data_IF_454659681629
#
_entry.id   IF_454659681629
#
_cell.length_a   1.000
_cell.length_b   1.000
_cell.length_c   1.000
_cell.angle_alpha   90.00
_cell.angle_beta   90.00
_cell.angle_gamma   90.00
#
_symmetry.space_group_name_H-M   'P 1'
#
loop_
_entity.id
_entity.type
_entity.pdbx_description
1 polymer ?
#
# COMPACT_ATOMS: atom_id res chain seq x y z
N UNK A 1 -25.60 -18.34 -27.57
CA UNK A 1 -25.14 -18.55 -26.41
C UNK A 1 -25.23 -17.65 -25.50
N UNK A 2 -25.56 -17.51 -23.90
CA UNK A 2 -25.22 -16.51 -23.10
C UNK A 2 -23.90 -16.54 -22.22
N UNK A 3 -23.38 -15.82 -22.34
CA UNK A 3 -21.66 -15.91 -21.78
C UNK A 3 -22.04 -16.02 -20.44
N UNK A 4 -21.55 -17.64 -19.71
CA UNK A 4 -21.06 -18.00 -18.71
C UNK A 4 -20.98 -16.84 -17.60
N UNK A 5 -21.77 -16.12 -16.50
CA UNK A 5 -20.83 -15.44 -16.00
C UNK A 5 -19.47 -15.60 -15.44
N UNK A 6 -18.18 -15.32 -15.24
CA UNK A 6 -17.59 -15.33 -14.68
C UNK A 6 -17.32 -16.02 -13.23
N UNK A 7 -16.68 -16.97 -12.99
CA UNK A 7 -16.95 -17.76 -11.48
C UNK A 7 -15.84 -16.66 -11.01
N UNK A 8 -15.81 -16.87 -9.45
CA UNK A 8 -14.54 -16.02 -8.42
C UNK A 8 -13.23 -16.71 -8.84
N UNK A 9 -13.29 -17.96 -9.61
CA UNK A 9 -11.82 -18.64 -9.41
C UNK A 9 -11.22 -18.03 -11.28
N UNK A 10 -12.24 -17.67 -11.62
CA UNK A 10 -12.07 -17.41 -13.66
C UNK A 10 -10.81 -15.70 -13.27
N UNK A 11 -11.99 -14.91 -12.33
CA UNK A 11 -11.70 -13.43 -12.08
C UNK A 11 -10.25 -13.52 -11.42
N UNK A 12 -9.79 -14.42 -10.41
CA UNK A 12 -8.16 -14.49 -10.09
C UNK A 12 -7.55 -15.10 -10.83
N UNK A 13 -7.56 -16.45 -11.78
CA UNK A 13 -6.97 -16.80 -12.82
C UNK A 13 -6.55 -14.74 -13.74
N UNK A 14 -7.29 -14.22 -14.19
CA UNK A 14 -7.06 -13.75 -15.31
C UNK A 14 -6.47 -12.02 -14.85
N UNK A 15 -6.50 -12.07 -12.96
CA UNK A 15 -5.74 -11.03 -11.91
C UNK A 15 -4.50 -11.48 -12.06
N UNK A 16 -4.10 -12.85 -11.51
CA UNK A 16 -2.70 -13.21 -11.35
C UNK A 16 -2.08 -13.62 -12.97
N UNK A 17 -2.62 -13.54 -13.97
CA UNK A 17 -1.72 -13.38 -15.32
C UNK A 17 -1.80 -11.78 -15.76
N UNK A 18 -2.64 -10.83 -15.63
CA UNK A 18 -2.37 -9.53 -16.08
C UNK A 18 -1.02 -9.27 -14.59
N UNK A 19 -1.46 -9.41 -13.40
CA UNK A 19 0.34 -8.64 -12.56
C UNK A 19 1.18 -9.24 -12.51
N UNK A 20 1.10 -10.50 -13.49
CA UNK A 20 2.58 -11.49 -13.36
C UNK A 20 3.32 -10.77 -14.88
N UNK A 21 2.17 -10.55 -16.03
CA UNK A 21 3.33 -9.74 -17.19
C UNK A 21 2.89 -8.51 -16.37
N UNK A 22 2.40 -7.97 -15.67
CA UNK A 22 2.63 -6.37 -15.06
C UNK A 22 4.20 -6.24 -14.78
N UNK A 23 4.34 -7.53 -13.92
CA UNK A 23 5.59 -7.56 -12.73
C UNK A 23 6.74 -8.05 -13.54
N UNK A 24 6.82 -8.80 -14.53
CA UNK A 24 7.63 -9.06 -16.13
C UNK A 24 7.98 -7.70 -16.33
N UNK A 25 7.05 -6.67 -17.03
CA UNK A 25 7.33 -5.77 -18.04
C UNK A 25 7.90 -4.74 -17.12
N UNK A 26 7.18 -4.91 -15.47
CA UNK A 26 8.17 -3.17 -14.80
C UNK A 26 9.43 -3.61 -14.76
N UNK A 27 10.11 -4.79 -14.66
CA UNK A 27 11.32 -5.07 -13.88
C UNK A 27 12.71 -4.30 -14.65
N UNK A 28 12.52 -4.12 -15.90
CA UNK A 28 13.68 -3.92 -16.90
C UNK A 28 13.75 -2.23 -16.38
N UNK A 29 12.35 -1.67 -16.46
CA UNK A 29 11.49 -0.24 -15.83
C UNK A 29 12.62 -0.40 -14.54
N UNK A 30 12.47 -0.59 -13.72
CA UNK A 30 12.97 -1.07 -12.29
C UNK A 30 14.63 -0.61 -12.26
N UNK A 31 15.77 -1.72 -13.41
CA UNK A 31 16.80 -1.79 -13.60
C UNK A 31 17.22 -0.66 -14.00
N UNK A 32 16.37 -0.35 -14.99
CA UNK A 32 17.19 1.32 -15.74
C UNK A 32 16.95 2.27 -14.79
N UNK A 33 16.06 2.42 -13.52
CA UNK A 33 15.79 3.84 -12.62
C UNK A 33 14.65 4.24 -13.27
N UNK A 34 13.89 3.89 -14.41
CA UNK A 34 13.26 4.85 -14.29
C UNK A 34 11.87 4.94 -13.89
N UNK A 35 11.45 6.49 -14.07
CA UNK A 35 10.36 6.97 -13.28
C UNK A 35 9.07 6.39 -13.16
N UNK A 36 8.88 5.96 -11.96
CA UNK A 36 7.68 5.58 -11.81
C UNK A 36 7.72 3.96 -11.72
N UNK A 37 8.90 3.76 -11.50
CA UNK A 37 8.83 2.21 -12.00
C UNK A 37 8.64 1.15 -10.76
N UNK A 38 9.57 1.77 -9.68
CA UNK A 38 9.72 1.28 -8.45
C UNK A 38 8.13 1.02 -7.68
N UNK A 39 7.33 1.73 -7.83
CA UNK A 39 6.05 2.22 -7.20
C UNK A 39 5.11 1.64 -8.10
N UNK A 40 5.41 1.49 -8.95
CA UNK A 40 4.20 0.46 -10.19
C UNK A 40 4.46 -0.78 -10.02
N UNK A 41 5.82 -1.64 -9.46
CA UNK A 41 6.09 -2.83 -9.64
C UNK A 41 5.66 -3.46 -7.88
N UNK A 42 5.70 -2.38 -7.50
CA UNK A 42 5.20 -2.52 -5.99
C UNK A 42 3.46 -2.94 -5.87
N UNK A 43 2.97 -1.95 -6.59
CA UNK A 43 1.25 -1.70 -6.95
C UNK A 43 1.20 -3.47 -7.56
N UNK A 44 1.79 -3.87 -8.47
CA UNK A 44 1.90 -5.49 -8.81
C UNK A 44 2.00 -6.52 -8.24
N UNK A 45 2.99 -6.39 -6.80
CA UNK A 45 3.56 -7.14 -5.95
C UNK A 45 2.10 -7.29 -4.97
N UNK A 46 1.31 -5.78 -4.57
CA UNK A 46 0.97 -5.93 -3.43
C UNK A 46 -1.12 -6.48 -3.83
N UNK A 47 -0.84 -6.28 -5.09
CA UNK A 47 -2.56 -6.74 -5.95
C UNK A 47 -2.11 -8.29 -6.49
N UNK A 48 -1.17 -8.94 -6.18
CA UNK A 48 -0.60 -10.14 -6.86
C UNK A 48 -0.94 -10.63 -5.33
N UNK A 49 0.20 -10.20 -4.33
CA UNK A 49 -0.68 -11.13 -2.81
C UNK A 49 -1.90 -10.83 -1.96
N UNK A 50 -2.47 -9.48 -2.45
CA UNK A 50 -4.10 -9.68 -2.30
C UNK A 50 -4.77 -10.56 -3.17
N UNK A 51 -4.73 -10.99 -3.81
CA UNK A 51 -5.02 -12.06 -5.20
C UNK A 51 -5.17 -13.20 -4.19
N UNK A 52 -3.99 -13.61 -3.92
CA UNK A 52 -3.65 -15.04 -3.52
C UNK A 52 -4.02 -14.98 -2.41
N UNK A 53 -3.95 -14.18 -1.04
CA UNK A 53 -4.55 -14.09 0.05
C UNK A 53 -6.00 -14.69 0.05
N UNK A 54 -7.07 -13.40 -0.58
CA UNK A 54 -8.21 -13.42 -0.30
C UNK A 54 -8.83 -14.90 -1.06
N UNK A 55 -8.08 -15.63 -1.88
CA UNK A 55 -8.58 -16.95 -2.67
C UNK A 55 -7.40 -18.46 -2.55
N UNK A 56 -6.40 -18.06 -1.86
CA UNK A 56 -6.11 -19.44 -1.71
C UNK A 56 -5.00 -19.34 -0.31
N UNK A 57 -5.34 -18.70 0.65
CA UNK A 57 -5.01 -18.62 1.93
C UNK A 57 -3.46 -17.78 2.47
N UNK A 58 -3.33 -17.30 3.30
CA UNK A 58 -2.06 -16.88 3.76
C UNK A 58 -0.73 -17.63 3.94
N UNK A 59 -0.98 -18.78 3.80
CA UNK A 59 0.38 -19.53 3.59
C UNK A 59 1.11 -20.08 2.98
N UNK A 60 0.64 -19.32 1.33
CA UNK A 60 1.28 -19.46 0.35
C UNK A 60 2.37 -19.17 -0.15
N UNK A 61 3.27 -19.73 -0.09
CA UNK A 61 5.00 -19.48 -0.17
C UNK A 61 5.41 -18.05 -1.52
N UNK A 62 4.29 -17.99 -2.65
CA UNK A 62 4.65 -17.36 -3.34
C UNK A 62 3.68 -15.82 -2.55
N UNK A 63 2.95 -16.09 -1.89
CA UNK A 63 2.57 -14.64 -1.38
C UNK A 63 3.49 -14.39 -0.36
N UNK A 64 4.66 -15.19 0.34
CA UNK A 64 5.67 -14.66 1.38
C UNK A 64 6.63 -14.10 0.30
N UNK A 65 6.95 -14.52 -0.87
CA UNK A 65 8.12 -13.97 -1.45
C UNK A 65 7.95 -12.88 -2.08
N UNK A 66 6.12 -12.44 -2.49
CA UNK A 66 5.94 -11.05 -2.93
C UNK A 66 6.00 -9.76 -1.76
N UNK A 67 5.64 -10.82 -0.61
CA UNK A 67 5.81 -9.46 0.56
C UNK A 67 7.25 -9.29 0.44
N UNK A 68 8.70 -10.12 0.47
CA UNK A 68 9.87 -10.24 0.59
C UNK A 68 10.16 -8.90 -0.71
N UNK A 69 9.81 -8.66 -1.81
CA UNK A 69 10.33 -8.26 -2.84
C UNK A 69 9.40 -7.20 -2.70
N UNK A 70 8.18 -7.14 -2.18
CA UNK A 70 7.75 -5.52 -2.11
C UNK A 70 8.28 -4.99 -0.66
N UNK A 71 9.08 -5.37 0.15
CA UNK A 71 9.73 -4.65 1.23
C UNK A 71 10.36 -4.28 0.68
N UNK A 72 11.58 -4.95 0.12
CA UNK A 72 12.86 -4.45 -0.59
C UNK A 72 12.39 -2.52 -1.64
N UNK A 73 11.31 -2.76 -2.29
CA UNK A 73 11.12 -2.31 -3.06
C UNK A 73 10.33 -1.33 -2.51
N UNK A 74 9.46 -0.96 -1.33
CA UNK A 74 9.18 0.12 -0.37
C UNK A 74 10.52 1.20 0.03
N UNK A 75 11.72 0.58 0.51
CA UNK A 75 12.04 1.59 1.67
C UNK A 75 12.82 2.37 0.51
N UNK A 76 13.13 2.60 -0.76
CA UNK A 76 13.28 3.32 -1.64
C UNK A 76 12.16 4.36 -1.93
N UNK A 77 10.67 3.84 -2.07
CA UNK A 77 9.82 4.82 -2.32
C UNK A 77 9.01 5.28 -1.47
N UNK A 78 9.14 4.66 -0.62
CA UNK A 78 8.33 5.33 0.62
C UNK A 78 9.43 6.35 1.43
N UNK A 79 11.08 6.49 1.46
CA UNK A 79 11.38 7.69 1.69
C UNK A 79 10.87 8.99 0.38
N UNK A 80 10.82 8.72 -0.85
CA UNK A 80 10.52 10.05 -1.68
C UNK A 80 9.35 10.40 -1.69
N UNK A 81 8.58 9.45 -0.83
CA UNK A 81 7.16 10.37 -1.30
C UNK A 81 7.56 11.14 -0.11
N UNK A 82 7.91 10.66 0.88
CA UNK A 82 7.85 11.29 2.41
C UNK A 82 8.56 12.39 2.14
N UNK A 83 9.47 12.92 1.83
CA UNK A 83 10.71 13.50 1.49
C UNK A 83 9.85 14.44 0.56
N UNK A 84 9.23 14.45 -0.68
CA UNK A 84 8.23 15.43 -1.40
C UNK A 84 7.41 15.79 -0.71
N UNK A 85 6.70 15.36 0.30
CA UNK A 85 5.55 15.71 1.18
C UNK A 85 6.17 16.51 2.13
N UNK A 86 7.09 16.45 2.84
CA UNK A 86 7.98 16.92 4.16
C UNK A 86 8.29 18.22 3.47
N UNK A 87 9.09 18.13 2.22
CA UNK A 87 9.71 19.62 1.34
C UNK A 87 8.62 19.94 0.85
N UNK A 88 7.71 19.80 0.44
CA UNK A 88 6.53 20.93 0.38
C UNK A 88 5.69 21.95 1.62
N UNK A 89 5.49 20.68 2.44
CA UNK A 89 5.38 21.76 3.79
C UNK A 89 6.40 22.40 4.30
N UNK A 90 7.81 22.21 4.49
CA UNK A 90 9.33 22.97 4.72
C UNK A 90 8.99 24.05 4.29
N UNK A 91 8.44 24.47 2.65
CA UNK A 91 8.68 25.66 1.91
C UNK A 91 7.10 26.41 2.72
N UNK A 92 6.55 25.99 3.29
CA UNK A 92 5.27 26.74 4.09
C UNK A 92 5.65 27.44 5.10
N UNK A 93 6.95 27.05 5.85
CA UNK A 93 7.35 27.17 7.22
C UNK A 93 7.91 29.30 7.13
N UNK A 94 7.78 29.90 8.01
CA UNK A 94 7.61 31.34 8.17
C UNK A 94 9.59 31.20 7.81
N UNK A 95 9.62 32.91 7.51
CA UNK A 95 10.49 32.95 6.58
C UNK A 95 12.02 33.18 8.07
N UNK A 96 11.62 33.11 8.77
CA UNK A 96 12.61 33.17 10.05
C UNK A 96 12.86 31.14 10.35
N UNK A 97 12.53 30.37 9.49
CA UNK A 97 12.82 28.95 9.84
C UNK A 97 13.75 28.80 8.61
N UNK A 98 14.03 29.55 7.63
CA UNK A 98 14.85 29.08 6.48
C UNK A 98 14.34 27.82 5.71
N UNK A 99 13.09 28.17 4.80
CA UNK A 99 12.18 26.94 4.48
C UNK A 99 12.86 26.74 3.43
N UNK A 100 13.41 27.16 2.58
CA UNK A 100 14.14 26.19 0.98
C UNK A 100 15.24 25.84 2.02
N UNK A 101 16.00 26.23 2.63
CA UNK A 101 17.12 25.54 3.48
C UNK A 101 16.67 23.93 4.03
N UNK A 102 15.48 24.14 4.62
CA UNK A 102 15.30 22.81 5.32
C UNK A 102 14.47 22.10 4.50
N UNK A 103 14.19 22.82 3.31
CA UNK A 103 13.23 22.20 2.07
C UNK A 103 14.56 21.10 1.60
N UNK A 104 15.80 22.02 1.25
CA UNK A 104 16.92 21.36 0.85
C UNK A 104 17.24 20.14 1.60
N UNK A 105 17.61 20.15 2.47
CA UNK A 105 17.97 19.17 3.82
C UNK A 105 17.00 18.11 3.72
N UNK A 106 15.71 18.43 3.43
CA UNK A 106 14.67 16.99 3.75
C UNK A 106 14.73 16.31 2.25
N UNK A 107 15.12 17.05 0.94
CA UNK A 107 15.64 16.67 -0.14
C UNK A 107 16.54 15.51 -0.19
N UNK A 108 17.17 15.54 0.27
CA UNK A 108 18.62 15.58 0.20
C UNK A 108 18.92 14.05 1.11
N UNK A 109 18.33 14.49 2.31
CA UNK A 109 17.91 12.93 3.05
C UNK A 109 16.99 12.08 2.29
N UNK A 110 16.09 12.87 1.63
CA UNK A 110 15.10 11.58 0.96
C UNK A 110 15.78 10.90 -0.04
N UNK A 111 16.73 11.77 -0.42
CA UNK A 111 17.59 11.16 -1.82
C UNK A 111 18.65 10.02 -1.44
N UNK A 112 18.93 10.54 0.08
CA UNK A 112 20.09 9.28 0.23
C UNK A 112 19.61 8.52 0.34
N UNK A 113 18.17 8.09 1.38
CA UNK A 113 17.58 7.11 1.78
C UNK A 113 17.10 6.10 0.67
N UNK A 114 16.76 7.07 -0.39
CA UNK A 114 16.38 6.02 -1.46
C UNK A 114 17.29 5.16 -2.12
N UNK A 115 18.60 6.26 -2.66
CA UNK A 115 19.97 5.79 -2.74
C UNK A 115 20.53 4.64 -2.36
N UNK A 116 20.36 4.73 -0.84
CA UNK A 116 20.72 3.48 0.07
C UNK A 116 19.47 1.97 -0.27
N UNK A 117 18.66 2.46 -0.58
CA UNK A 117 17.74 1.55 -0.68
C UNK A 117 17.77 0.56 -2.38
N UNK A 118 18.36 1.35 -3.40
CA UNK A 118 18.94 0.77 -4.29
C UNK A 118 19.67 -1.14 -4.54
N UNK A 119 20.87 -1.18 -4.06
CA UNK A 119 21.53 -2.27 -4.18
C UNK A 119 20.77 -3.06 -3.68
N UNK A 120 19.43 -2.89 -2.12
CA UNK A 120 18.57 -3.89 -2.01
C UNK A 120 17.99 -4.67 -2.92
N UNK A 121 17.59 -3.42 -3.52
CA UNK A 121 16.21 -3.21 -4.91
C UNK A 121 17.18 -4.70 -5.95
N UNK A 122 17.72 -4.08 -6.27
CA UNK A 122 18.58 -4.68 -7.62
C UNK A 122 19.41 -6.01 -6.92
N UNK A 123 19.55 -6.53 -5.83
CA UNK A 123 20.00 -7.76 -4.76
C UNK A 123 18.72 -8.73 -4.94
N UNK A 124 17.79 -8.17 -4.47
CA UNK A 124 16.47 -8.98 -4.87
C UNK A 124 15.84 -9.28 -6.27
N UNK A 125 15.77 -8.56 -7.43
CA UNK A 125 15.81 -9.01 -8.61
C UNK A 125 16.89 -10.29 -9.20
N UNK A 126 17.97 -9.84 -8.74
CA UNK A 126 19.19 -10.62 -8.99
C UNK A 126 18.83 -11.99 -8.79
N UNK A 127 18.03 -12.18 -7.17
CA UNK A 127 17.87 -13.43 -6.57
C UNK A 127 17.63 -14.36 -6.64
N UNK A 128 17.87 -15.85 -7.22
CA UNK A 128 16.98 -17.10 -7.38
C UNK A 128 15.97 -17.07 -7.27
N UNK A 129 15.44 -16.77 -6.16
CA UNK A 129 14.32 -16.30 -5.66
C UNK A 129 13.08 -15.46 -6.34
N UNK A 130 13.81 -14.86 -6.73
CA UNK A 130 12.99 -13.43 -7.47
C UNK A 130 12.31 -14.54 -9.13
N UNK A 131 12.96 -15.69 -9.80
CA UNK A 131 13.25 -15.94 -10.90
C UNK A 131 12.01 -17.00 -10.73
N UNK A 132 12.59 -17.68 -9.38
CA UNK A 132 11.30 -18.73 -9.22
C UNK A 132 10.00 -17.92 -8.80
N UNK A 133 10.12 -17.28 -7.95
CA UNK A 133 8.76 -16.29 -7.88
C UNK A 133 7.96 -16.14 -9.04
N UNK A 134 8.71 -15.64 -10.32
CA UNK A 134 8.09 -15.36 -11.60
C UNK A 134 7.64 -16.83 -12.22
N UNK A 135 8.29 -18.17 -12.44
CA UNK A 135 8.55 -19.28 -12.58
C UNK A 135 6.78 -19.75 -12.08
N UNK A 136 6.61 -19.33 -10.61
CA UNK A 136 5.38 -19.62 -10.05
C UNK A 136 4.42 -19.40 -10.36
N UNK A 137 4.40 -17.81 -10.46
CA UNK A 137 3.65 -16.78 -10.82
C UNK A 137 2.83 -17.15 -12.16
N UNK A 138 4.01 -17.48 -13.04
CA UNK A 138 3.73 -18.17 -14.60
C UNK A 138 2.76 -19.22 -14.54
N UNK A 139 3.13 -20.08 -13.67
CA UNK A 139 2.14 -21.60 -13.50
C UNK A 139 0.93 -21.13 -13.24
N UNK A 140 0.87 -20.32 -11.83
CA UNK A 140 -0.43 -20.17 -11.86
C UNK A 140 -1.16 -19.53 -12.63
N UNK A 141 -0.81 -18.26 -13.49
CA UNK A 141 -1.36 -18.07 -14.09
C UNK A 141 -2.13 -18.64 -15.59
N UNK A 142 -1.86 -19.81 -15.38
CA UNK A 142 -2.15 -20.54 -16.70
C UNK A 142 -2.87 -21.91 -15.79
N UNK A 143 -2.50 -22.11 -15.00
CA UNK A 143 -3.07 -23.07 -13.89
C UNK A 143 -4.06 -22.78 -12.10
N UNK A 144 -4.18 -21.60 -12.48
CA UNK A 144 -4.67 -21.00 -11.23
C UNK A 144 -5.55 -21.93 -10.25
N UNK A 145 -5.52 -22.17 -9.12
CA UNK A 145 -6.20 -22.65 -8.13
C UNK A 145 -7.71 -23.28 -8.58
N UNK A 146 -8.61 -24.35 -8.72
CA UNK A 146 -9.67 -24.72 -8.98
C UNK A 146 -10.49 -23.56 -8.08
N UNK A 147 -11.22 -22.81 -8.58
CA UNK A 147 -11.85 -21.72 -7.82
C UNK A 147 -13.31 -22.29 -7.84
N UNK A 148 -13.29 -23.31 -7.72
CA UNK A 148 -15.01 -24.08 -7.80
C UNK A 148 -15.12 -24.07 -6.20
N UNK A 149 -14.52 -23.92 -4.96
CA UNK A 149 -14.97 -24.09 -4.13
C UNK A 149 -14.79 -22.49 -2.94
N UNK A 150 -15.00 -20.96 -4.53
CA UNK A 150 -15.05 -19.98 -3.78
C UNK A 150 -16.01 -19.17 -3.45
N UNK A 151 -16.62 -18.86 -2.61
CA UNK A 151 -17.65 -18.66 -2.44
C UNK A 151 -17.85 -17.50 -3.78
N UNK A 152 -19.35 -17.17 -3.85
CA UNK A 152 -19.62 -16.11 -4.70
C UNK A 152 -19.23 -14.67 -4.20
N UNK A 153 -18.69 -13.73 -4.98
CA UNK A 153 -18.28 -12.56 -5.15
C UNK A 153 -18.85 -11.54 -3.55
N UNK A 154 -20.18 -11.37 -3.78
CA UNK A 154 -21.15 -10.80 -3.12
C UNK A 154 -20.88 -10.86 -1.20
N UNK A 155 -20.45 -12.20 -1.06
CA UNK A 155 -20.56 -13.10 0.07
C UNK A 155 -19.05 -12.68 0.77
N UNK A 156 -17.64 -12.25 -0.39
CA UNK A 156 -16.29 -12.21 0.37
C UNK A 156 -16.50 -10.42 0.10
N UNK A 157 -17.33 -9.49 -0.70
CA UNK A 157 -17.41 -8.57 -0.48
C UNK A 157 -17.52 -8.29 0.65
N UNK A 158 -19.05 -8.75 1.60
CA UNK A 158 -19.76 -8.46 2.34
C UNK A 158 -18.59 -8.58 3.76
N UNK A 159 -17.61 -9.84 3.73
CA UNK A 159 -17.27 -9.84 4.59
C UNK A 159 -15.79 -9.10 4.65
N UNK A 160 -15.37 -8.70 3.98
CA UNK A 160 -14.23 -8.23 3.53
C UNK A 160 -14.51 -6.75 4.31
N UNK A 161 -15.60 -5.99 4.21
CA UNK A 161 -16.16 -5.49 4.54
C UNK A 161 -16.46 -4.82 6.23
N UNK A 162 -17.32 -6.02 6.56
CA UNK A 162 -17.30 -6.50 8.06
C UNK A 162 -16.27 -6.49 8.76
N UNK A 163 -15.25 -6.93 8.27
CA UNK A 163 -13.49 -7.25 8.16
C UNK A 163 -13.23 -5.71 8.46
N UNK A 164 -13.30 -5.00 7.71
CA UNK A 164 -12.64 -3.43 7.25
C UNK A 164 -13.39 -2.26 8.98
N UNK A 165 -14.71 -2.47 9.24
CA UNK A 165 -15.58 -1.92 10.18
C UNK A 165 -15.21 -2.91 11.20
N UNK A 166 -15.54 -4.09 11.71
CA UNK A 166 -14.56 -4.63 12.99
C UNK A 166 -12.99 -4.07 13.60
N UNK A 167 -12.20 -4.13 12.31
CA UNK A 167 -11.28 -3.57 12.67
C UNK A 167 -10.91 -1.93 13.09
N UNK A 168 -11.36 -1.19 12.26
CA UNK A 168 -12.15 -0.23 12.97
C UNK A 168 -12.59 0.19 14.12
N UNK A 169 -13.84 -0.31 14.29
CA UNK A 169 -14.38 -0.58 15.49
C UNK A 169 -13.11 -0.98 16.89
N UNK A 170 -12.32 -1.83 16.96
CA UNK A 170 -11.12 -2.11 17.83
C UNK A 170 -10.05 -1.25 17.82
N UNK A 171 -10.48 0.10 16.87
CA UNK A 171 -9.38 0.73 17.17
C UNK A 171 -10.26 1.97 18.17
N UNK A 172 -11.42 1.65 18.22
CA UNK A 172 -12.31 2.84 19.43
C UNK A 172 -11.51 2.38 20.57
N UNK A 173 -11.16 3.44 21.66
CA UNK A 173 -10.83 3.44 23.19
C UNK A 173 -9.57 3.20 23.09
N UNK A 174 -8.45 2.73 21.79
CA UNK A 174 -7.16 2.61 22.05
C UNK A 174 -6.81 4.41 21.87
N UNK A 175 -5.35 4.71 22.64
CA UNK A 175 -4.35 5.67 22.33
C UNK A 175 -3.34 5.27 22.31
N UNK A 176 -2.70 6.32 21.69
CA UNK A 176 -1.24 6.64 21.01
C UNK A 176 -0.99 5.63 19.91
N UNK A 177 0.47 4.70 20.02
CA UNK A 177 0.86 3.98 19.39
C UNK A 177 -0.21 2.47 18.76
N UNK A 178 -0.76 2.53 19.87
CA UNK A 178 -1.70 1.39 19.72
C UNK A 178 -3.02 1.19 19.02
N UNK A 179 -3.66 2.08 19.05
CA UNK A 179 -4.27 3.51 18.25
C UNK A 179 -4.02 2.96 16.83
N UNK A 180 -2.69 3.11 16.29
CA UNK A 180 -2.35 3.86 15.55
C UNK A 180 -1.59 2.46 14.36
N UNK A 181 -1.22 1.46 15.33
CA UNK A 181 -1.08 -0.05 15.40
C UNK A 181 -2.79 -0.69 14.65
N UNK A 182 -3.72 -0.65 15.39
CA UNK A 182 -4.67 -0.44 14.96
C UNK A 182 -5.36 -0.22 13.79
N UNK A 183 -5.49 1.08 13.35
CA UNK A 183 -5.75 1.83 11.83
C UNK A 183 -4.94 1.70 10.90
N UNK A 184 -3.81 1.01 11.31
CA UNK A 184 -2.64 0.59 10.37
C UNK A 184 -3.71 -0.72 9.20
N UNK A 185 -3.85 -1.93 10.75
CA UNK A 185 -4.43 -3.05 10.48
C UNK A 185 -5.96 -2.81 9.49
N UNK A 186 -6.81 -1.83 9.89
CA UNK A 186 -7.71 -1.50 9.25
C UNK A 186 -7.54 -0.93 7.87
N UNK A 187 -6.77 0.10 7.93
CA UNK A 187 -6.22 0.36 6.39
C UNK A 187 -5.75 -0.79 5.48
N UNK A 188 -4.96 -1.72 5.75
CA UNK A 188 -4.37 -2.71 4.84
C UNK A 188 -5.86 -4.13 4.94
N UNK A 189 -7.18 -3.67 5.75
CA UNK A 189 -8.29 -4.58 5.12
C UNK A 189 -9.11 -3.87 4.19
N UNK A 190 -9.16 -2.45 4.49
CA UNK A 190 -9.83 -1.79 3.20
C UNK A 190 -8.75 -1.87 2.05
N UNK A 191 -7.98 -2.02 2.30
CA UNK A 191 -6.44 -2.13 0.34
C UNK A 191 -7.12 -3.26 -0.12
N UNK A 192 -7.17 -4.17 0.90
CA UNK A 192 -7.67 -5.75 0.52
C UNK A 192 -8.76 -5.95 -0.45
N UNK A 193 -9.64 -5.39 0.44
CA UNK A 193 -11.36 -5.20 0.34
C UNK A 193 -11.57 -4.25 -1.53
N UNK A 194 -10.58 -2.90 -1.69
CA UNK A 194 -10.68 -2.75 -2.78
C UNK A 194 -10.21 -3.02 -3.91
N UNK A 195 -8.70 -4.01 -3.70
CA UNK A 195 -8.48 -5.10 -4.57
C UNK A 195 -9.52 -5.99 -5.38
N UNK A 196 -9.96 -6.47 -4.14
CA UNK A 196 -11.58 -7.74 -4.17
C UNK A 196 -12.12 -6.80 -5.46
N UNK A 197 -12.55 -5.74 -4.88
CA UNK A 197 -13.69 -4.81 -5.78
C UNK A 197 -12.75 -4.99 -7.19
N UNK A 198 -11.89 -4.24 -7.44
CA UNK A 198 -11.25 -4.04 -8.16
C UNK A 198 -10.85 -5.11 -9.40
N UNK A 199 -10.81 -6.05 -8.95
CA UNK A 199 -10.96 -7.42 -10.18
C UNK A 199 -12.11 -7.75 -10.26
N UNK A 200 -13.26 -7.99 -9.79
CA UNK A 200 -14.64 -7.62 -9.78
C UNK A 200 -14.81 -6.83 -10.69
N UNK A 201 -14.86 -5.41 -11.11
CA UNK A 201 -15.22 -4.51 -11.63
C UNK A 201 -14.61 -4.72 -12.76
N UNK A 202 -13.12 -5.30 -12.96
CA UNK A 202 -12.60 -5.58 -14.33
C UNK A 202 -13.06 -6.55 -15.13
N UNK A 203 -14.42 -7.39 -14.67
CA UNK A 203 -15.29 -8.62 -14.82
C UNK A 203 -16.58 -8.13 -14.88
N UNK A 204 -17.26 -6.53 -14.57
CA UNK A 204 -18.56 -6.15 -14.91
C UNK A 204 -19.12 -6.79 -13.79
N UNK A 205 -19.04 -7.35 -12.49
CA UNK A 205 -19.87 -7.43 -11.48
C UNK A 205 -20.91 -6.61 -11.06
N UNK A 206 -21.94 -6.47 -10.96
CA UNK A 206 -22.66 -5.75 -10.23
C UNK A 206 -22.29 -5.47 -8.48
N UNK A 207 -21.99 -4.54 -8.28
CA UNK A 207 -21.53 -3.47 -6.75
C UNK A 207 -19.80 -3.58 -6.82
N UNK A 208 -19.51 -3.75 -7.57
CA UNK A 208 -17.90 -3.78 -7.57
C UNK A 208 -17.30 -2.44 -7.60
N UNK A 209 -17.76 -1.46 -8.22
CA UNK A 209 -17.16 -0.22 -8.72
C UNK A 209 -18.08 0.77 -7.06
N UNK A 210 -19.01 0.13 -6.21
CA UNK A 210 -19.23 0.79 -5.61
C UNK A 210 -18.39 0.57 -4.09
N UNK A 211 -18.11 -1.04 -4.03
CA UNK A 211 -16.93 -1.23 -3.06
C UNK A 211 -15.98 -1.10 -3.36
N UNK A 212 -15.04 -0.42 -4.57
CA UNK A 212 -13.87 0.36 -4.88
C UNK A 212 -14.09 1.66 -4.41
N UNK A 213 -15.04 2.68 -4.36
CA UNK A 213 -15.06 3.63 -4.26
C UNK A 213 -15.41 4.08 -2.55
N UNK A 214 -16.35 3.33 -1.83
CA UNK A 214 -16.22 3.08 -0.22
C UNK A 214 -14.65 3.11 -0.20
N UNK A 215 -13.94 1.86 -0.16
CA UNK A 215 -13.15 1.14 0.13
C UNK A 215 -11.56 2.35 -0.17
N UNK A 216 -11.84 2.63 -1.36
CA UNK A 216 -10.84 3.86 -1.40
C UNK A 216 -11.04 5.21 -0.29
N UNK A 217 -12.58 5.88 -0.16
CA UNK A 217 -12.86 6.55 1.16
C UNK A 217 -11.71 6.51 2.27
N UNK A 218 -12.17 5.31 2.68
CA UNK A 218 -11.53 4.56 4.07
C UNK A 218 -10.46 4.56 3.63
N UNK A 219 -9.55 4.14 2.83
CA UNK A 219 -7.81 4.31 2.79
C UNK A 219 -7.36 5.60 2.40
N UNK A 220 -8.23 6.49 1.64
CA UNK A 220 -7.60 7.78 1.70
C UNK A 220 -7.14 8.86 3.44
N UNK A 221 -8.08 8.03 4.25
CA UNK A 221 -8.45 9.03 5.51
C UNK A 221 -7.43 8.16 5.87
N UNK A 222 -7.53 6.67 6.04
CA UNK A 222 -6.40 5.74 6.84
C UNK A 222 -4.97 6.41 6.41
N UNK A 223 -5.03 6.57 5.13
CA UNK A 223 -4.01 6.78 4.21
C UNK A 223 -3.13 7.95 4.82
N UNK A 224 -3.79 9.35 4.76
CA UNK A 224 -3.00 10.53 5.56
C UNK A 224 -2.46 10.27 6.85
N UNK A 225 -3.44 9.74 7.72
CA UNK A 225 -3.21 9.18 9.21
C UNK A 225 -1.80 8.71 9.39
N UNK A 226 -1.76 7.58 8.41
CA UNK A 226 -0.42 6.81 8.83
C UNK A 226 0.76 7.95 7.80
N UNK A 227 0.57 8.18 7.12
CA UNK A 227 1.45 9.20 6.58
C UNK A 227 1.97 10.43 7.56
N UNK A 228 1.07 10.57 8.40
CA UNK A 228 1.42 11.69 9.40
C UNK A 228 2.38 10.89 10.53
N UNK A 229 1.93 9.36 10.92
CA UNK A 229 2.64 8.92 11.91
C UNK A 229 4.51 8.56 11.08
N UNK A 230 4.47 8.35 10.00
CA UNK A 230 5.74 8.12 9.40
C UNK A 230 6.50 9.50 8.92
N UNK A 231 6.00 10.06 9.08
CA UNK A 231 6.42 11.76 9.04
C UNK A 231 6.89 12.18 10.11
N UNK A 232 6.01 12.13 11.51
CA UNK A 232 6.49 12.45 12.88
C UNK A 232 7.47 11.53 13.14
N UNK A 233 7.89 10.56 13.11
CA UNK A 233 8.80 9.64 13.32
C UNK A 233 10.19 9.76 12.55
N UNK A 234 9.88 10.47 10.95
CA UNK A 234 11.35 10.79 10.23
C UNK A 234 11.82 11.95 11.07
N UNK A 235 10.85 13.32 11.24
CA UNK A 235 11.05 14.10 11.68
C UNK A 235 12.04 14.18 13.15
N UNK A 236 11.20 13.19 14.59
CA UNK A 236 12.03 13.29 15.31
C UNK A 236 13.28 12.50 15.61
N UNK A 237 13.76 11.87 14.42
CA UNK A 237 14.86 11.08 14.17
C UNK A 237 15.97 12.25 13.40
N UNK A 238 15.44 12.90 12.20
CA UNK A 238 16.32 13.83 12.10
C UNK A 238 16.34 15.87 12.83
N UNK A 239 15.44 15.59 14.10
CA UNK A 239 16.03 16.26 14.70
C UNK A 239 17.33 16.34 15.83
N UNK A 240 17.52 15.01 15.79
CA UNK A 240 18.63 14.70 16.62
C UNK A 240 20.15 15.14 15.61
N UNK A 241 19.96 15.32 14.97
CA UNK A 241 21.08 15.48 13.83
C UNK A 241 20.88 17.17 13.31
N UNK A 242 20.07 17.65 13.40
CA UNK A 242 19.74 19.06 12.55
C UNK A 242 18.55 20.07 13.13
N UNK A 243 17.74 20.20 12.64
CA UNK A 243 17.49 21.65 13.27
C UNK A 243 15.89 21.52 13.72
N UNK A 244 16.50 21.24 14.97
CA UNK A 244 15.26 20.54 16.02
C UNK A 244 14.35 21.72 16.61
N UNK A 245 14.04 22.79 15.79
CA UNK A 245 12.74 23.96 16.25
C UNK A 245 11.87 23.53 14.39
N UNK A 246 12.81 23.75 14.03
CA UNK A 246 11.84 23.27 12.26
C UNK A 246 11.04 22.22 12.24
N UNK A 247 11.92 21.25 12.75
CA UNK A 247 11.23 19.91 12.32
C UNK A 247 10.06 19.57 13.45
N UNK A 248 10.24 20.40 15.10
CA UNK A 248 9.51 20.44 15.74
C UNK A 248 8.17 21.01 15.31
N UNK A 249 8.27 22.25 14.48
CA UNK A 249 7.47 22.72 13.83
C UNK A 249 6.37 21.96 13.23
N UNK A 250 7.31 21.27 11.70
CA UNK A 250 6.85 20.12 10.65
C UNK A 250 6.23 19.05 11.68
N UNK A 251 6.72 18.61 12.98
CA UNK A 251 5.99 17.35 13.54
C UNK A 251 4.97 17.89 14.18
N UNK A 252 4.66 19.26 14.51
CA UNK A 252 3.14 19.99 15.58
C UNK A 252 2.36 19.61 14.07
N UNK A 253 2.66 19.73 13.07
CA UNK A 253 1.60 20.11 12.32
C UNK A 253 1.13 19.00 11.64
N UNK A 254 2.10 17.89 11.27
CA UNK A 254 1.65 16.54 11.70
C UNK A 254 0.98 15.97 12.29
N UNK A 255 1.10 16.37 13.98
CA UNK A 255 -0.06 15.79 14.92
C UNK A 255 -1.72 16.59 13.98
N UNK A 256 -1.33 17.59 14.19
CA UNK A 256 -2.73 17.98 13.84
C UNK A 256 -3.17 17.91 12.16
N UNK A 257 -2.71 17.35 11.19
CA UNK A 257 -3.04 17.16 9.99
C UNK A 257 -3.67 15.59 10.52
N UNK A 258 -2.52 14.52 11.23
CA UNK A 258 -3.87 13.65 11.45
C UNK A 258 -5.21 13.31 11.74
N UNK A 259 -5.56 12.37 11.59
CA UNK A 259 -7.11 11.80 10.92
C UNK A 259 -7.55 12.49 12.01
N UNK A 260 -8.22 13.16 11.98
CA UNK A 260 -9.47 14.05 12.93
C UNK A 260 -10.53 13.24 13.73
N UNK A 261 -10.25 12.74 14.91
CA UNK A 261 -11.49 11.92 15.49
C UNK A 261 -12.38 11.98 14.56
N UNK A 262 -13.02 13.38 14.35
CA UNK A 262 -14.42 13.48 13.65
C UNK A 262 -14.52 12.54 12.31
N UNK A 263 -13.69 12.51 11.33
CA UNK A 263 -13.53 11.97 10.35
C UNK A 263 -13.49 10.51 10.43
N UNK A 264 -12.85 9.65 11.12
CA UNK A 264 -12.62 8.47 11.56
C UNK A 264 -14.01 8.69 11.84
N UNK A 265 -14.92 9.13 12.92
CA UNK A 265 -15.91 9.08 13.31
C UNK A 265 -17.03 8.49 12.39
N UNK A 266 -17.10 9.30 11.49
CA UNK A 266 -18.09 9.30 10.28
C UNK A 266 -17.75 8.04 9.85
N UNK A 267 -16.60 7.61 9.11
CA UNK A 267 -16.45 6.62 8.86
C UNK A 267 -16.66 5.55 9.50
N UNK A 268 -16.77 5.40 10.98
CA UNK A 268 -16.84 4.62 11.76
C UNK A 268 -18.91 4.21 12.11
N UNK A 269 -19.34 5.35 11.91
CA UNK A 269 -20.86 5.57 12.10
C UNK A 269 -21.50 4.64 11.19
N UNK A 270 -20.85 4.60 9.71
CA UNK A 270 -21.09 4.57 8.84
C UNK A 270 -20.97 2.86 8.40
N UNK A 271 -19.85 2.15 9.48
CA UNK A 271 -19.68 0.73 8.85
C UNK A 271 -20.86 -0.39 10.15
#
# INVERSE_FOLDING_TARGET
MPKRRPSTGDLLAARIAGQTAALAGLEPLVRADAPDAVHRMRVACRRLRSALREYGGPDQPVAGELRRLGLALGAARDAEVLGAALVAEARTLPAECGPELIAAELDEWARRRAAAARPEVLAALDSPRYRALLGELGELSVRPPDGTGLPPYRKLARRAEHRVARRLGAARGLGGEERDAALHRARKAAKRARYLGETAGAAGLAGAVGLVERMKAVQDVLGAHQDAVVARQALRELARTGHPFEYGVLYARQLAAGCTPERLEELLRAG
#
